data_IF_342207472204
#
_entry.id   IF_342207472204
#
_cell.length_a   1.000
_cell.length_b   1.000
_cell.length_c   1.000
_cell.angle_alpha   90.00
_cell.angle_beta   90.00
_cell.angle_gamma   90.00
#
_symmetry.space_group_name_H-M   'P 1'
#
loop_
_entity.id
_entity.type
_entity.pdbx_description
1 polymer ?
#
# COMPACT_ATOMS: atom_id res chain seq x y z
N UNK A 1 21.74 3.99 29.84
CA UNK A 1 20.91 3.13 30.22
C UNK A 1 19.79 3.64 29.99
N UNK A 2 19.27 4.87 28.91
CA UNK A 2 17.79 5.28 29.05
C UNK A 2 17.75 5.88 27.25
N UNK A 3 17.53 4.22 26.65
CA UNK A 3 16.97 4.21 25.32
C UNK A 3 15.67 3.78 24.70
N UNK A 4 14.90 3.65 26.20
CA UNK A 4 13.47 2.92 26.13
C UNK A 4 12.59 4.15 26.29
N UNK A 5 12.83 5.28 26.56
CA UNK A 5 11.61 6.06 26.56
C UNK A 5 11.10 6.89 25.44
N UNK A 6 12.14 7.12 24.75
CA UNK A 6 12.13 7.74 23.25
C UNK A 6 10.78 7.09 22.24
N UNK A 7 11.51 5.50 22.09
CA UNK A 7 10.82 4.63 21.17
C UNK A 7 9.32 4.54 21.54
N UNK A 8 8.62 4.65 22.52
CA UNK A 8 7.39 4.64 23.46
C UNK A 8 6.97 5.59 23.00
N UNK A 9 7.16 6.81 22.89
CA UNK A 9 6.96 7.84 22.13
C UNK A 9 6.27 8.40 21.07
N UNK A 10 7.24 7.58 19.68
CA UNK A 10 7.23 8.06 18.47
C UNK A 10 6.05 6.81 18.04
N UNK A 11 6.11 5.95 18.69
CA UNK A 11 4.91 5.11 18.45
C UNK A 11 3.13 5.15 18.68
N UNK A 12 3.07 6.42 19.63
CA UNK A 12 2.05 6.77 19.93
C UNK A 12 1.73 7.87 19.15
N UNK A 13 2.19 8.63 18.74
CA UNK A 13 2.46 9.83 18.05
C UNK A 13 2.02 9.21 16.34
N UNK A 14 2.66 8.66 15.88
CA UNK A 14 2.09 7.76 14.50
C UNK A 14 1.21 7.46 14.58
N UNK A 15 0.69 6.56 15.76
CA UNK A 15 -0.88 5.87 15.93
C UNK A 15 -1.89 6.94 15.69
N UNK A 16 -1.71 7.47 16.34
CA UNK A 16 -2.85 9.32 16.33
C UNK A 16 -3.39 9.52 14.54
N UNK A 17 -2.00 9.53 13.93
CA UNK A 17 -1.93 9.95 12.73
C UNK A 17 -2.55 8.96 11.93
N UNK A 18 -2.07 7.94 11.58
CA UNK A 18 -2.90 6.75 10.42
C UNK A 18 -4.67 6.75 11.19
N UNK A 19 -5.09 6.93 12.14
CA UNK A 19 -6.46 6.83 12.49
C UNK A 19 -7.16 8.16 11.85
N UNK A 20 -6.42 9.19 12.16
CA UNK A 20 -7.01 10.65 11.61
C UNK A 20 -7.03 10.33 10.29
N UNK A 21 -5.87 9.78 9.32
CA UNK A 21 -5.71 9.99 7.89
C UNK A 21 -7.58 8.79 7.54
N UNK A 22 -7.18 7.96 7.95
CA UNK A 22 -8.38 6.59 7.57
C UNK A 22 -9.74 7.25 7.84
N UNK A 23 -10.04 7.89 9.14
CA UNK A 23 -11.17 8.99 9.54
C UNK A 23 -11.78 9.82 7.70
N UNK A 24 -10.50 10.33 7.47
CA UNK A 24 -10.45 11.26 6.16
C UNK A 24 -11.15 10.64 4.89
N UNK A 25 -10.58 9.63 4.76
CA UNK A 25 -10.81 8.23 3.53
C UNK A 25 -12.52 8.06 3.78
N UNK A 26 -13.11 7.95 4.71
CA UNK A 26 -14.32 7.52 4.85
C UNK A 26 -15.31 8.73 4.64
N UNK A 27 -15.06 9.69 4.15
CA UNK A 27 -15.70 10.72 3.53
C UNK A 27 -15.59 10.73 1.82
N UNK A 28 -14.61 10.08 1.41
CA UNK A 28 -14.74 10.26 -0.13
C UNK A 28 -14.53 8.80 -0.57
N UNK A 29 -15.21 7.66 0.15
CA UNK A 29 -15.28 6.58 -0.77
C UNK A 29 -16.66 6.08 -0.49
N UNK A 30 -16.91 6.06 0.42
CA UNK A 30 -18.60 5.90 0.84
C UNK A 30 -19.77 6.25 0.29
N UNK A 31 -19.71 7.12 -0.60
CA UNK A 31 -20.91 7.75 -1.31
C UNK A 31 -21.32 6.58 -2.41
N UNK A 32 -22.57 6.09 -1.59
CA UNK A 32 -22.95 4.86 -2.57
C UNK A 32 -23.34 3.03 -2.42
N UNK A 33 -24.14 2.80 -1.41
CA UNK A 33 -24.55 1.64 -1.82
C UNK A 33 -23.85 0.21 -0.83
N UNK A 34 -24.49 -0.09 0.24
CA UNK A 34 -24.02 -1.33 0.76
C UNK A 34 -24.94 -2.58 0.02
N UNK A 35 -23.98 -3.83 -0.93
CA UNK A 35 -24.93 -4.82 -0.54
C UNK A 35 -23.74 -5.73 -0.22
N UNK A 36 -24.16 -7.17 0.57
CA UNK A 36 -24.06 -7.61 1.21
C UNK A 36 -23.77 -9.20 0.24
N UNK A 37 -22.87 -9.61 -0.06
CA UNK A 37 -22.37 -11.06 -0.76
C UNK A 37 -21.09 -11.49 -0.20
N UNK A 38 -21.64 -12.83 0.85
CA UNK A 38 -20.89 -14.06 1.15
C UNK A 38 -20.65 -15.35 0.23
N UNK A 39 -19.35 -15.65 0.32
CA UNK A 39 -18.70 -16.67 -0.23
C UNK A 39 -16.93 -16.87 0.22
N UNK A 40 -17.70 -17.95 0.89
CA UNK A 40 -16.48 -18.87 1.71
C UNK A 40 -15.80 -19.83 0.85
N UNK A 41 -14.21 -19.75 0.29
CA UNK A 41 -13.45 -20.26 -0.21
C UNK A 41 -12.43 -20.62 0.22
N UNK A 42 -11.90 -21.20 1.22
CA UNK A 42 -10.28 -21.29 1.63
C UNK A 42 -9.44 -22.07 -0.08
N UNK A 43 -8.41 -21.78 -0.29
CA UNK A 43 -7.78 -21.98 -1.19
C UNK A 43 -6.28 -21.86 -0.31
N UNK A 44 -5.62 -21.91 0.42
CA UNK A 44 -4.08 -21.76 0.66
C UNK A 44 -3.42 -22.11 -0.57
N UNK A 45 -2.83 -21.05 -1.03
CA UNK A 45 -1.62 -20.68 -2.23
C UNK A 45 -1.58 -19.05 -2.85
N UNK A 46 -2.57 -18.33 -2.37
CA UNK A 46 -2.49 -17.01 -3.20
C UNK A 46 -2.84 -15.42 -2.20
N UNK A 47 -2.56 -15.50 -0.82
CA UNK A 47 -1.84 -14.63 -0.03
C UNK A 47 -2.25 -13.27 -0.52
N UNK A 48 -1.25 -13.08 -1.55
CA UNK A 48 -1.19 -12.08 -2.56
C UNK A 48 -1.67 -11.65 -3.51
N UNK A 49 -2.04 -12.37 -4.18
CA UNK A 49 -2.87 -12.70 -5.65
C UNK A 49 -3.65 -11.40 -5.77
N UNK A 50 -4.31 -10.93 -4.95
CA UNK A 50 -5.15 -9.49 -5.16
C UNK A 50 -4.47 -8.31 -4.87
N UNK A 51 -3.09 -7.97 -4.76
CA UNK A 51 -1.91 -7.43 -4.76
C UNK A 51 -1.25 -7.19 -6.30
N UNK A 52 -1.11 -8.42 -6.77
CA UNK A 52 -0.18 -8.51 -7.72
C UNK A 52 -0.62 -8.08 -9.28
N UNK A 53 0.09 -7.42 -9.81
CA UNK A 53 -0.64 -7.13 -11.15
C UNK A 53 0.12 -5.51 -11.24
N UNK A 54 -0.65 -4.69 -12.08
CA UNK A 54 -0.71 -3.26 -11.87
C UNK A 54 -1.48 -2.17 -11.48
N UNK A 55 -0.95 -1.51 -10.94
CA UNK A 55 -1.93 -0.20 -10.22
C UNK A 55 -1.26 1.22 -10.68
N UNK A 56 -2.30 1.70 -11.18
CA UNK A 56 -2.79 3.17 -11.75
C UNK A 56 -2.58 4.32 -10.48
N UNK A 57 -2.05 5.53 -10.39
CA UNK A 57 -2.68 6.60 -9.53
C UNK A 57 -3.50 7.31 -10.18
N UNK A 58 -4.51 7.48 -9.35
CA UNK A 58 -5.64 8.15 -10.02
C UNK A 58 -5.44 9.68 -10.28
N UNK A 59 -4.37 10.11 -9.96
CA UNK A 59 -3.60 11.85 -10.10
C UNK A 59 -3.94 12.25 -11.64
N UNK A 60 -3.85 11.00 -12.23
CA UNK A 60 -3.67 11.35 -14.17
C UNK A 60 -2.16 11.80 -14.25
N UNK A 61 -1.76 11.45 -13.53
CA UNK A 61 0.18 11.61 -13.79
C UNK A 61 0.60 10.37 -14.48
N UNK A 62 -0.25 9.45 -14.54
CA UNK A 62 0.15 8.22 -15.17
C UNK A 62 1.56 6.96 -14.49
N UNK A 63 1.65 7.67 -13.06
CA UNK A 63 2.55 6.75 -12.53
C UNK A 63 1.82 5.61 -11.52
N UNK A 64 2.41 4.68 -11.21
CA UNK A 64 2.04 3.22 -10.55
C UNK A 64 2.87 2.57 -10.32
N UNK A 65 2.47 1.42 -9.41
CA UNK A 65 3.14 0.21 -9.62
C UNK A 65 3.00 -0.76 -10.03
N UNK A 66 4.16 -1.71 -10.22
CA UNK A 66 3.73 -2.93 -10.83
C UNK A 66 4.37 -4.30 -9.60
N UNK A 67 3.09 -4.88 -9.42
CA UNK A 67 4.17 -6.69 -9.06
C UNK A 67 4.31 -7.55 -9.34
N UNK A 68 5.16 -8.55 -9.56
CA UNK A 68 4.99 -9.61 -10.21
C UNK A 68 6.17 -10.49 -9.22
N UNK A 69 5.16 -11.57 -8.48
CA UNK A 69 5.96 -12.20 -7.17
C UNK A 69 7.04 -11.81 -6.15
N UNK A 70 7.24 -11.49 -6.27
CA UNK A 70 8.29 -10.92 -4.88
C UNK A 70 9.01 -9.74 -5.35
N UNK A 71 8.53 -9.44 -6.92
CA UNK A 71 9.52 -8.00 -7.19
C UNK A 71 8.36 -6.73 -7.34
N UNK A 72 8.95 -5.84 -7.03
CA UNK A 72 8.14 -4.22 -7.42
C UNK A 72 8.60 -3.70 -8.80
N UNK A 73 8.15 -2.98 -9.44
CA UNK A 73 8.39 -1.58 -10.03
C UNK A 73 7.57 -0.20 -9.85
N UNK A 74 8.18 0.95 -9.52
CA UNK A 74 7.80 1.91 -9.43
C UNK A 74 7.80 2.39 -10.52
N UNK A 75 6.95 3.11 -11.40
CA UNK A 75 6.69 3.24 -12.63
C UNK A 75 6.13 4.96 -12.62
N UNK A 76 7.06 6.12 -13.43
CA UNK A 76 6.76 7.41 -13.38
C UNK A 76 5.63 7.22 -14.34
N UNK A 77 5.43 6.68 -15.33
CA UNK A 77 4.42 6.15 -15.92
C UNK A 77 4.26 4.75 -16.21
N UNK A 78 2.53 4.20 -16.16
CA UNK A 78 2.61 2.60 -16.43
C UNK A 78 2.71 2.71 -18.04
N UNK A 79 2.74 3.71 -18.94
CA UNK A 79 2.70 3.37 -20.41
C UNK A 79 4.16 3.11 -20.57
N UNK A 80 4.80 3.99 -20.13
CA UNK A 80 6.58 3.99 -20.65
C UNK A 80 7.80 3.75 -19.13
N UNK A 81 7.80 1.80 -19.73
CA UNK A 81 8.68 0.82 -18.70
C UNK A 81 9.71 1.27 -18.59
N UNK A 82 10.57 1.96 -19.49
CA UNK A 82 11.86 1.49 -20.13
C UNK A 82 12.79 2.90 -19.45
N UNK A 83 12.22 3.92 -19.41
CA UNK A 83 13.01 5.47 -19.32
C UNK A 83 13.13 5.81 -17.51
N UNK A 84 12.00 5.70 -16.80
CA UNK A 84 11.62 5.90 -15.73
C UNK A 84 10.66 5.11 -14.53
N UNK A 85 12.16 4.28 -13.60
CA UNK A 85 11.50 2.95 -13.02
C UNK A 85 12.37 2.85 -12.22
N UNK A 86 11.65 2.63 -10.66
CA UNK A 86 12.41 1.81 -9.51
C UNK A 86 12.18 0.37 -9.36
N UNK A 87 12.82 -0.20 -9.45
CA UNK A 87 12.56 -1.92 -9.43
C UNK A 87 13.16 -2.37 -7.94
N UNK A 88 13.03 -3.62 -7.12
CA UNK A 88 14.40 -4.30 -6.69
C UNK A 88 12.79 -5.31 -5.85
N UNK A 89 13.42 -5.72 -4.48
CA UNK A 89 12.22 -6.49 -3.83
C UNK A 89 11.16 -5.87 -3.31
N UNK A 90 10.06 -6.98 -2.94
CA UNK A 90 9.06 -6.75 -1.88
C UNK A 90 8.33 -7.74 -0.86
N UNK A 91 8.52 -7.35 0.32
CA UNK A 91 7.82 -8.28 1.22
C UNK A 91 6.58 -7.49 1.59
N UNK A 92 5.88 -8.84 1.49
CA UNK A 92 4.43 -9.16 1.71
C UNK A 92 3.93 -9.10 3.15
N UNK A 93 3.12 -8.46 3.29
CA UNK A 93 1.91 -8.71 4.37
C UNK A 93 0.50 -8.62 4.73
N UNK A 94 -0.23 -9.43 5.16
CA UNK A 94 -1.66 -9.63 4.76
C UNK A 94 -2.36 -9.61 6.11
N UNK A 95 -3.89 -9.06 5.74
CA UNK A 95 -4.67 -9.39 6.46
C UNK A 95 -4.02 -8.94 8.31
N UNK A 96 -4.24 -9.71 9.12
CA UNK A 96 -4.18 -9.21 10.70
C UNK A 96 -2.41 -8.91 10.71
N UNK A 97 -1.72 -9.70 10.32
CA UNK A 97 -0.16 -9.09 10.22
C UNK A 97 0.15 -7.22 9.72
N UNK A 98 -0.73 -7.43 8.76
CA UNK A 98 -0.51 -6.37 7.66
C UNK A 98 -1.34 -5.16 8.69
N UNK A 99 -2.26 -5.40 9.72
CA UNK A 99 -2.59 -4.53 10.70
C UNK A 99 -2.31 -3.95 11.65
N UNK A 100 -1.53 -5.26 12.44
CA UNK A 100 -0.23 -5.10 13.27
C UNK A 100 1.13 -4.25 12.55
N UNK A 101 1.49 -4.46 11.77
CA UNK A 101 2.42 -3.72 11.34
C UNK A 101 2.07 -2.07 10.77
N UNK A 102 0.90 -1.98 10.73
CA UNK A 102 0.23 -0.35 10.79
C UNK A 102 -0.04 -0.03 12.08
N UNK A 103 -0.14 -0.16 13.08
CA UNK A 103 -1.08 -0.60 14.14
C UNK A 103 -2.25 -0.07 14.17
N UNK A 104 -3.25 -0.56 13.39
CA UNK A 104 -4.60 -0.46 13.23
C UNK A 104 -5.07 -1.84 14.17
N UNK A 105 -6.50 -1.31 14.87
CA UNK A 105 -7.27 -2.45 15.28
C UNK A 105 -8.30 -2.66 14.67
N UNK A 106 -8.94 -4.11 14.90
CA UNK A 106 -10.71 -4.19 14.29
C UNK A 106 -11.53 -3.14 14.52
N UNK A 107 -11.35 -2.79 15.61
CA UNK A 107 -12.14 -1.75 16.03
C UNK A 107 -12.09 -0.64 15.45
N UNK A 108 -11.08 -0.04 14.95
CA UNK A 108 -10.92 1.41 14.27
C UNK A 108 -11.32 0.86 12.50
N UNK A 109 -10.79 -0.33 12.35
CA UNK A 109 -10.72 -0.43 11.00
C UNK A 109 -12.57 -0.73 10.67
N UNK A 110 -12.89 -1.32 11.62
CA UNK A 110 -15.01 -1.45 11.36
C UNK A 110 -15.88 -0.02 11.30
N UNK A 111 -15.03 0.94 12.71
CA UNK A 111 -15.85 2.25 12.96
C UNK A 111 -15.16 3.03 11.36
N UNK A 112 -14.36 3.23 11.00
CA UNK A 112 -13.60 3.92 9.70
C UNK A 112 -14.01 3.50 8.44
N UNK A 113 -13.61 2.18 8.06
CA UNK A 113 -14.40 1.53 7.00
C UNK A 113 -15.17 0.37 6.91
N UNK A 114 -16.20 0.83 7.02
CA UNK A 114 -16.77 -0.62 7.88
C UNK A 114 -16.96 -1.02 6.08
N UNK A 115 -16.98 -2.70 6.34
CA UNK A 115 -17.42 -2.93 4.86
C UNK A 115 -15.93 -3.61 4.41
N UNK A 116 -14.75 -2.69 5.06
CA UNK A 116 -13.18 -3.62 4.52
C UNK A 116 -13.15 -4.85 5.26
N UNK A 117 -12.74 -6.07 4.15
CA UNK A 117 -12.39 -6.98 4.15
C UNK A 117 -10.66 -6.87 5.43
N UNK A 118 -10.75 -7.85 6.32
CA UNK A 118 -9.02 -7.86 6.73
C UNK A 118 -8.18 -7.98 5.69
N UNK A 119 -8.95 -8.99 4.96
CA UNK A 119 -7.80 -9.89 3.83
C UNK A 119 -7.52 -9.06 2.56
N UNK A 120 -7.88 -7.94 2.12
CA UNK A 120 -8.11 -6.72 1.66
C UNK A 120 -6.70 -6.00 2.19
N UNK A 121 -6.60 -6.02 3.37
CA UNK A 121 -5.50 -5.09 3.91
C UNK A 121 -3.70 -5.73 3.38
N UNK A 122 -3.04 -5.09 3.37
CA UNK A 122 -1.70 -5.30 3.00
C UNK A 122 -0.89 -4.58 3.39
N UNK A 123 0.48 -4.42 4.22
CA UNK A 123 1.60 -3.84 3.98
C UNK A 123 2.31 -4.58 2.90
N UNK A 124 3.19 -3.72 2.13
CA UNK A 124 4.67 -3.96 1.46
C UNK A 124 5.55 -3.20 1.92
N UNK A 125 6.25 -4.02 2.49
CA UNK A 125 7.97 -3.12 2.23
C UNK A 125 8.87 -3.58 1.05
N UNK A 126 9.10 -2.15 0.38
CA UNK A 126 9.86 -1.85 -1.01
C UNK A 126 11.35 -1.57 -0.68
N UNK A 127 11.78 -2.61 -0.88
CA UNK A 127 13.82 -2.39 -1.07
C UNK A 127 14.08 -2.50 -2.43
N UNK A 128 14.48 -1.57 -2.96
CA UNK A 128 15.11 -0.57 -4.38
C UNK A 128 16.14 -1.19 -4.11
N UNK A 129 16.15 -1.44 -5.76
CA UNK A 129 17.89 -2.39 -5.78
C UNK A 129 18.68 -1.80 -7.65
N UNK A 130 17.35 -0.67 -8.25
CA UNK A 130 17.84 0.15 -9.35
C UNK A 130 17.15 0.51 -9.47
N UNK A 131 17.85 2.25 -9.87
CA UNK A 131 16.66 3.45 -10.37
C UNK A 131 17.25 3.79 -11.81
N UNK A 132 16.15 4.12 -12.57
CA UNK A 132 16.58 4.25 -13.50
C UNK A 132 15.87 5.94 -13.75
N UNK A 133 16.85 6.92 -14.24
CA UNK A 133 15.71 8.13 -14.74
C UNK A 133 16.32 8.82 -16.21
N UNK A 134 15.56 9.01 -16.66
CA UNK A 134 16.26 9.33 -18.82
C UNK A 134 16.51 8.39 -18.80
N UNK A 135 16.07 7.38 -18.79
CA UNK A 135 16.74 6.22 -19.38
C UNK A 135 18.47 5.74 -18.97
N UNK A 136 18.64 6.40 -18.07
CA UNK A 136 20.30 6.67 -17.28
C UNK A 136 19.93 5.76 -15.50
N UNK A 137 20.61 4.94 -15.21
CA UNK A 137 20.87 4.20 -14.34
C UNK A 137 21.42 5.26 -13.24
N UNK A 138 20.62 5.45 -11.71
CA UNK A 138 21.14 6.31 -10.84
C UNK A 138 20.82 5.65 -9.48
N UNK A 139 21.05 4.69 -9.50
CA UNK A 139 21.24 3.76 -8.35
C UNK A 139 21.95 3.73 -7.60
N UNK A 140 23.41 4.39 -7.50
CA UNK A 140 24.53 4.73 -6.99
C UNK A 140 24.51 6.10 -6.25
N UNK A 141 23.63 6.95 -7.03
CA UNK A 141 23.11 8.02 -6.83
C UNK A 141 21.99 8.60 -5.92
N UNK A 142 21.00 8.00 -6.16
CA UNK A 142 20.03 7.68 -5.85
C UNK A 142 19.38 7.20 -4.67
N UNK A 143 20.16 6.00 -4.73
CA UNK A 143 20.02 4.99 -3.49
C UNK A 143 20.89 5.51 -2.07
N UNK A 144 20.64 5.30 -0.87
CA UNK A 144 21.37 5.23 0.38
C UNK A 144 20.80 4.21 0.78
N UNK A 145 21.74 3.45 1.90
CA UNK A 145 21.52 2.00 2.87
C UNK A 145 20.35 1.37 3.53
N UNK A 146 19.26 2.61 3.48
CA UNK A 146 18.36 2.81 4.38
C UNK A 146 17.11 3.52 3.39
N UNK A 147 16.82 3.35 2.27
CA UNK A 147 15.77 3.13 1.27
C UNK A 147 14.76 2.01 1.12
N UNK A 148 14.22 2.27 2.36
CA UNK A 148 12.90 1.12 2.54
C UNK A 148 11.90 1.81 2.68
N UNK A 149 10.99 1.29 1.64
CA UNK A 149 9.49 2.24 1.49
C UNK A 149 8.28 1.42 2.20
N UNK A 150 7.82 1.99 2.65
CA UNK A 150 6.70 0.83 3.80
C UNK A 150 5.41 1.76 3.35
N UNK A 151 4.28 0.70 2.93
CA UNK A 151 3.39 1.36 2.20
C UNK A 151 2.48 0.40 2.86
N UNK A 152 0.89 0.58 3.32
CA UNK A 152 0.04 0.44 3.75
C UNK A 152 -1.73 0.63 2.32
N UNK A 153 -2.17 -0.62 1.95
CA UNK A 153 -2.92 -0.48 0.94
C UNK A 153 -3.88 -1.59 1.52
N UNK A 154 -5.47 -0.72 1.00
CA UNK A 154 -6.61 -0.63 1.88
C UNK A 154 -7.31 -1.03 0.48
N UNK A 155 -7.24 -2.49 -0.14
CA UNK A 155 -7.99 -2.47 -1.14
C UNK A 155 -9.51 -3.10 -1.28
N UNK A 156 -10.05 -2.42 -2.29
CA UNK A 156 -11.85 -2.86 -2.33
C UNK A 156 -12.07 -2.93 -3.27
N UNK A 157 -12.48 -4.48 -3.50
CA UNK A 157 -12.98 -4.64 -4.97
C UNK A 157 -14.56 -4.62 -5.42
N UNK A 158 -14.65 -3.70 -6.57
CA UNK A 158 -15.79 -3.30 -7.04
C UNK A 158 -16.38 -4.20 -7.81
N UNK A 159 -17.29 -3.92 -8.50
CA UNK A 159 -17.71 -4.96 -9.77
C UNK A 159 -17.25 -5.13 -11.57
N UNK A 160 -16.59 -3.88 -11.19
CA UNK A 160 -15.86 -2.93 -12.60
C UNK A 160 -14.47 -2.61 -12.71
N UNK A 161 -14.34 -3.18 -11.30
CA UNK A 161 -12.42 -2.57 -11.13
C UNK A 161 -12.25 -2.74 -9.81
N UNK A 162 -10.78 -3.22 -9.26
CA UNK A 162 -10.35 -2.84 -8.08
C UNK A 162 -9.91 -1.30 -7.64
N UNK A 163 -10.26 -1.08 -6.91
CA UNK A 163 -8.79 0.49 -5.94
C UNK A 163 -8.30 0.04 -5.34
N UNK A 164 -7.23 0.84 -4.88
CA UNK A 164 -7.19 1.13 -3.47
C UNK A 164 -6.52 2.07 -2.99
N UNK A 165 -6.65 2.27 -1.55
CA UNK A 165 -5.89 3.60 -0.97
C UNK A 165 -4.55 3.37 -0.14
N UNK A 166 -3.96 3.53 -0.90
CA UNK A 166 -2.50 3.26 -0.40
C UNK A 166 -1.49 4.22 0.45
N UNK A 167 -1.35 4.04 1.68
CA UNK A 167 -0.45 5.32 3.00
C UNK A 167 0.84 4.88 2.75
N UNK A 168 1.53 6.30 2.93
CA UNK A 168 2.78 5.77 3.32
C UNK A 168 3.02 5.96 4.55
N UNK A 169 3.49 5.16 5.13
CA UNK A 169 3.43 4.56 6.66
C UNK A 169 4.57 5.47 7.11
N UNK A 170 5.67 6.15 6.70
CA UNK A 170 6.68 6.92 6.85
C UNK A 170 6.05 8.35 6.98
N UNK A 171 5.99 8.77 5.56
CA UNK A 171 4.76 9.98 5.61
C UNK A 171 3.66 10.36 5.34
N UNK A 172 2.86 9.46 5.94
CA UNK A 172 1.47 9.37 6.23
C UNK A 172 0.80 10.31 4.91
N UNK A 173 1.26 10.39 3.75
CA UNK A 173 0.62 10.68 2.21
C UNK A 173 -0.13 9.62 1.96
N UNK A 174 -0.78 9.51 0.94
CA UNK A 174 -2.00 9.11 0.74
C UNK A 174 -2.23 9.17 -0.75
N UNK A 175 -2.32 8.19 -1.59
CA UNK A 175 -2.99 8.14 -2.35
C UNK A 175 -4.01 7.38 -3.27
N UNK A 176 -4.78 7.31 -4.15
CA UNK A 176 -5.50 6.27 -4.44
C UNK A 176 -5.19 5.46 -5.97
N UNK A 177 -5.53 4.36 -6.41
CA UNK A 177 -4.79 3.71 -6.90
C UNK A 177 -5.97 2.89 -7.70
N UNK A 178 -6.11 2.57 -8.76
CA UNK A 178 -6.85 1.83 -9.65
C UNK A 178 -6.10 0.45 -10.33
N UNK A 179 -6.50 -0.61 -9.61
CA UNK A 179 -5.99 -1.77 -10.75
C UNK A 179 -6.10 -2.02 -11.75
N UNK A 180 -5.54 -1.99 -13.34
CA UNK A 180 -5.82 -1.64 -14.76
C UNK A 180 -4.97 -3.07 -15.17
N UNK A 181 -4.59 -4.02 -14.47
CA UNK A 181 -3.73 -5.52 -14.89
C UNK A 181 -3.70 -6.20 -13.95
#
# INVERSE_FOLDING_TARGET
>A
MNYDMNMIKYRKSGFFRIASVVLIICFTLFGLTACAGTTDSKDNNDDNALLQGTWKIDTGSGAGYKFVEDKFMWLKSIEDVNDNYWYGDVEYYNGAEAMEMAGLTDEELQSSLPGLKIENIFVTKLDPEKIITDGEDKTATNMNDQTLWTRLWLIEEKEDNVVAVVIDLETFSMENYTKVE
#
